data_IF_391598524231
#
_entry.id   IF_391598524231
#
_cell.length_a   1.000
_cell.length_b   1.000
_cell.length_c   1.000
_cell.angle_alpha   90.00
_cell.angle_beta   90.00
_cell.angle_gamma   90.00
#
_symmetry.space_group_name_H-M   'P 1'
#
loop_
_entity.id
_entity.type
_entity.pdbx_description
1 polymer ?
#
# COMPACT_ATOMS: atom_id res chain seq x y z
N UNK A 1 4.04 0.32 -14.26
CA UNK A 1 4.28 0.66 -13.10
C UNK A 1 4.15 2.72 -12.29
N UNK A 2 3.89 3.50 -13.84
CA UNK A 2 3.62 5.09 -14.04
C UNK A 2 2.46 4.92 -13.23
N UNK A 3 1.39 4.56 -13.66
CA UNK A 3 -0.22 4.32 -13.23
C UNK A 3 -0.66 4.26 -11.95
N UNK A 4 0.02 3.23 -11.26
CA UNK A 4 -0.12 2.51 -10.35
C UNK A 4 0.47 3.47 -9.56
N UNK A 5 1.58 4.00 -9.13
CA UNK A 5 2.12 4.86 -8.63
C UNK A 5 1.21 6.42 -8.72
N UNK A 6 0.82 6.80 -9.71
CA UNK A 6 -0.46 8.15 -9.40
C UNK A 6 -1.74 7.78 -9.03
N UNK A 7 -2.08 6.38 -9.16
CA UNK A 7 -3.35 5.82 -8.60
C UNK A 7 -3.37 5.97 -7.00
N UNK A 8 -1.98 5.30 -6.66
CA UNK A 8 -1.76 5.36 -4.76
C UNK A 8 -1.76 6.78 -4.37
N UNK A 9 -0.78 7.52 -4.84
CA UNK A 9 -0.63 9.07 -4.46
C UNK A 9 -2.32 9.62 -4.62
N UNK A 10 -2.70 9.61 -5.64
CA UNK A 10 -4.27 10.20 -5.53
C UNK A 10 -5.30 9.85 -4.57
N UNK A 11 -5.04 8.30 -4.16
CA UNK A 11 -6.00 7.54 -3.14
C UNK A 11 -5.57 7.91 -1.97
N UNK A 12 -4.88 8.46 -1.57
CA UNK A 12 -3.62 8.81 0.08
C UNK A 12 -4.34 9.68 0.06
N UNK A 13 -4.12 10.91 -0.42
CA UNK A 13 -4.12 12.54 -0.70
C UNK A 13 -5.94 12.64 -0.53
N UNK A 14 -6.47 11.93 -1.36
CA UNK A 14 -7.88 12.19 -1.19
C UNK A 14 -8.43 12.05 -0.09
N UNK A 15 -8.38 10.16 0.61
CA UNK A 15 -8.18 9.92 1.58
C UNK A 15 -7.93 11.02 2.61
N UNK A 16 -6.87 11.73 2.78
CA UNK A 16 -6.18 12.51 3.82
C UNK A 16 -6.72 13.85 3.81
N UNK A 17 -8.29 14.20 2.44
CA UNK A 17 -8.86 15.37 2.31
C UNK A 17 -10.01 14.80 2.63
N UNK A 18 -10.58 13.66 2.99
CA UNK A 18 -11.92 13.21 3.17
C UNK A 18 -12.03 13.23 5.17
N UNK A 19 -10.98 12.48 5.07
CA UNK A 19 -10.78 13.04 6.73
C UNK A 19 -10.59 13.93 7.42
N UNK A 20 -10.13 15.46 7.25
CA UNK A 20 -9.96 16.77 7.08
C UNK A 20 -11.54 17.57 7.18
N UNK A 21 -11.76 17.15 5.75
CA UNK A 21 -13.06 18.12 5.65
C UNK A 21 -14.28 17.35 5.71
N UNK A 22 -14.53 16.18 6.47
CA UNK A 22 -15.71 15.35 6.82
C UNK A 22 -15.53 14.90 8.11
N UNK A 23 -16.36 14.81 8.75
CA UNK A 23 -16.31 13.42 10.07
C UNK A 23 -16.57 12.53 9.66
N UNK A 24 -15.54 11.61 8.96
CA UNK A 24 -15.10 10.21 8.64
C UNK A 24 -14.58 9.76 9.42
N UNK A 25 -15.72 8.49 9.76
CA UNK A 25 -14.98 7.24 10.56
C UNK A 25 -13.91 6.17 9.69
N UNK A 26 -13.13 5.88 10.43
CA UNK A 26 -11.87 4.97 9.47
C UNK A 26 -12.97 3.58 9.07
N UNK A 27 -13.87 3.44 9.91
CA UNK A 27 -14.22 1.98 9.99
C UNK A 27 -15.39 2.42 8.61
N UNK A 28 -15.84 3.45 8.54
CA UNK A 28 -16.73 3.83 6.85
C UNK A 28 -16.14 3.81 6.06
N UNK A 29 -14.59 4.17 6.11
CA UNK A 29 -13.71 4.64 4.95
C UNK A 29 -13.24 2.99 4.20
N UNK A 30 -12.55 2.35 5.21
CA UNK A 30 -12.28 1.19 4.64
C UNK A 30 -13.41 0.29 4.26
N UNK A 31 -14.46 0.33 4.66
CA UNK A 31 -15.91 -0.12 4.51
C UNK A 31 -16.20 0.25 3.00
N UNK A 32 -16.40 1.02 2.34
CA UNK A 32 -16.67 1.69 0.88
C UNK A 32 -15.28 1.18 0.24
N UNK A 33 -13.93 1.44 0.28
CA UNK A 33 -13.30 1.52 -0.32
C UNK A 33 -12.66 -0.29 -0.61
N UNK A 34 -12.99 -0.80 0.30
CA UNK A 34 -12.94 -2.88 0.17
C UNK A 34 -14.06 -3.22 -0.50
N UNK A 35 -15.17 -2.53 -0.67
CA UNK A 35 -16.70 -2.93 -1.39
C UNK A 35 -16.43 -2.54 -2.77
N UNK A 36 -15.76 -1.15 -2.94
CA UNK A 36 -15.52 -0.71 -4.34
C UNK A 36 -14.51 -2.50 -4.81
N UNK A 37 -13.48 -1.94 -4.20
CA UNK A 37 -11.95 -3.31 -4.61
C UNK A 37 -12.74 -4.27 -4.71
N UNK A 38 -13.66 -4.76 -4.17
CA UNK A 38 -14.05 -6.44 -4.18
C UNK A 38 -14.94 -6.43 -5.64
N UNK A 39 -15.98 -5.38 -5.74
CA UNK A 39 -16.87 -5.34 -6.93
C UNK A 39 -15.54 -5.49 -8.28
N UNK A 40 -14.10 -4.34 -8.33
CA UNK A 40 -13.35 -4.27 -9.64
C UNK A 40 -13.28 -5.31 -9.21
N UNK A 41 -12.78 -5.96 -8.24
CA UNK A 41 -11.66 -7.72 -8.32
C UNK A 41 -12.52 -8.54 -9.12
N UNK A 42 -13.87 -8.90 -8.77
CA UNK A 42 -15.22 -9.72 -9.23
C UNK A 42 -15.24 -9.42 -10.58
N UNK A 43 -15.55 -8.29 -11.26
CA UNK A 43 -16.09 -7.97 -12.93
C UNK A 43 -15.15 -8.21 -13.20
N UNK A 44 -13.68 -8.14 -12.75
CA UNK A 44 -11.67 -8.18 -14.03
C UNK A 44 -11.98 -9.78 -13.46
N UNK A 45 -12.95 -10.80 -12.25
CA UNK A 45 -12.21 -12.00 -12.83
C UNK A 45 -13.37 -12.99 -13.43
N UNK A 46 -14.39 -11.96 -14.11
CA UNK A 46 -15.23 -12.45 -14.83
C UNK A 46 -15.10 -12.07 -16.11
N UNK A 47 -14.54 -10.78 -16.49
CA UNK A 47 -13.97 -10.57 -17.88
C UNK A 47 -13.14 -11.30 -18.65
N UNK A 48 -12.50 -11.72 -17.54
CA UNK A 48 -10.87 -12.68 -18.27
C UNK A 48 -11.55 -14.24 -17.94
N UNK A 49 -12.71 -14.35 -17.80
CA UNK A 49 -13.28 -15.78 -17.82
C UNK A 49 -12.70 -16.86 -16.70
N UNK A 50 -11.89 -16.34 -16.15
CA UNK A 50 -11.09 -17.41 -14.50
C UNK A 50 -11.62 -18.08 -13.33
N UNK A 51 -12.98 -17.06 -13.47
CA UNK A 51 -14.03 -17.53 -12.01
C UNK A 51 -14.20 -18.67 -11.59
N UNK A 52 -14.37 -19.42 -12.64
CA UNK A 52 -14.62 -21.25 -12.23
C UNK A 52 -13.74 -21.44 -12.61
N UNK A 53 -12.59 -21.67 -13.21
CA UNK A 53 -11.14 -22.24 -12.66
C UNK A 53 -10.73 -21.95 -11.60
N UNK A 54 -11.01 -20.97 -10.98
CA UNK A 54 -9.78 -20.47 -9.65
C UNK A 54 -11.17 -20.95 -8.49
N UNK A 55 -12.63 -20.80 -8.47
CA UNK A 55 -13.26 -21.88 -7.70
C UNK A 55 -13.16 -23.76 -7.53
N UNK A 56 -12.59 -23.91 -8.96
CA UNK A 56 -11.88 -25.33 -8.95
C UNK A 56 -11.00 -25.94 -8.31
N UNK A 57 -9.87 -24.49 -8.31
CA UNK A 57 -8.87 -25.00 -7.80
C UNK A 57 -8.83 -24.96 -6.37
N UNK A 58 -8.97 -23.76 -5.81
CA UNK A 58 -9.38 -23.90 -4.05
C UNK A 58 -10.19 -25.19 -3.85
N UNK A 59 -11.01 -25.64 -4.33
CA UNK A 59 -12.32 -26.97 -3.98
C UNK A 59 -11.15 -28.04 -3.72
N UNK A 60 -10.36 -28.10 -5.16
CA UNK A 60 -9.32 -29.36 -5.11
C UNK A 60 -7.77 -29.39 -4.28
N UNK A 61 -7.45 -28.09 -3.56
CA UNK A 61 -6.52 -28.06 -2.94
C UNK A 61 -7.19 -27.16 -1.01
N UNK A 62 -7.80 -27.89 -0.19
CA UNK A 62 -8.36 -27.16 0.92
C UNK A 62 -6.89 -26.68 2.01
N UNK A 63 -5.69 -26.54 1.45
CA UNK A 63 -4.85 -26.16 2.07
C UNK A 63 -4.98 -24.55 1.64
N UNK A 64 -5.14 -24.22 0.75
CA UNK A 64 -5.15 -22.73 0.07
C UNK A 64 -6.42 -22.27 0.80
N UNK A 65 -7.21 -22.89 0.86
CA UNK A 65 -8.26 -21.94 1.57
C UNK A 65 -8.09 -21.55 3.24
N UNK A 66 -6.81 -22.15 3.79
CA UNK A 66 -6.47 -21.13 4.86
C UNK A 66 -5.53 -20.44 4.36
N UNK A 67 -4.22 -20.55 3.76
CA UNK A 67 -3.57 -19.37 3.12
C UNK A 67 -4.19 -18.15 2.61
N UNK A 68 -5.96 -18.37 1.82
CA UNK A 68 -6.76 -17.54 1.79
C UNK A 68 -6.97 -16.54 2.99
N UNK A 69 -7.85 -17.20 3.90
CA UNK A 69 -8.27 -16.78 4.84
C UNK A 69 -7.25 -15.82 5.32
N UNK A 70 -6.05 -16.87 5.88
CA UNK A 70 -5.05 -15.70 7.03
C UNK A 70 -4.36 -14.78 6.13
N UNK A 71 -4.59 -14.78 4.35
CA UNK A 71 -4.16 -13.80 3.98
C UNK A 71 -5.12 -12.16 3.77
N UNK A 72 -6.41 -13.31 4.05
CA UNK A 72 -7.82 -12.06 3.70
C UNK A 72 -7.80 -11.25 5.34
N UNK A 73 -7.37 -12.04 6.29
CA UNK A 73 -7.45 -11.37 7.51
C UNK A 73 -6.42 -9.88 8.16
N UNK A 74 -5.43 -11.22 7.25
CA UNK A 74 -3.84 -9.75 7.45
C UNK A 74 -3.92 -8.46 6.47
N UNK A 75 -4.39 -8.61 5.29
CA UNK A 75 -4.76 -7.95 4.19
C UNK A 75 -5.66 -6.95 5.32
N UNK A 76 -6.97 -7.22 5.87
CA UNK A 76 -7.63 -6.25 6.38
C UNK A 76 -7.20 -5.35 7.48
N UNK A 77 -6.13 -6.85 8.78
CA UNK A 77 -5.49 -5.39 9.63
C UNK A 77 -5.06 -4.89 8.94
N UNK A 78 -3.78 -4.90 8.11
CA UNK A 78 -2.81 -3.94 7.67
C UNK A 78 -3.87 -2.54 7.02
N UNK A 79 -4.88 -2.71 6.28
CA UNK A 79 -6.03 -1.75 5.89
C UNK A 79 -6.49 -0.48 7.40
N UNK A 80 -6.69 -1.14 8.36
CA UNK A 80 -6.95 -0.67 9.89
C UNK A 80 -5.68 0.11 10.15
N UNK A 81 -4.30 -0.32 10.06
CA UNK A 81 -3.24 0.32 10.04
C UNK A 81 -2.74 1.88 9.53
N UNK A 82 -3.43 1.44 8.08
CA UNK A 82 -2.86 1.95 6.97
C UNK A 82 -3.89 3.68 7.08
N UNK A 83 -4.87 3.41 7.12
CA UNK A 83 -6.47 4.12 7.06
C UNK A 83 -5.95 5.03 8.52
N UNK A 84 -5.35 4.35 9.74
CA UNK A 84 -5.47 5.24 10.94
C UNK A 84 -4.04 6.02 10.66
N UNK A 85 -3.03 6.05 10.03
CA UNK A 85 -1.76 6.91 9.86
C UNK A 85 -2.01 7.56 8.66
N UNK A 86 -2.61 7.30 7.76
CA UNK A 86 -3.09 9.16 7.11
C UNK A 86 -4.11 9.56 8.10
N UNK A 87 -5.37 9.03 8.88
CA UNK A 87 -5.78 10.54 9.73
C UNK A 87 -4.89 11.05 10.51
N UNK A 88 -3.86 10.32 11.30
CA UNK A 88 -3.62 11.03 12.40
C UNK A 88 -2.21 11.77 11.91
N UNK A 89 -1.78 11.19 11.02
CA UNK A 89 0.18 11.92 10.49
C UNK A 89 -0.63 12.30 8.52
N UNK A 90 -1.35 12.01 7.86
CA UNK A 90 -1.40 12.20 6.89
C UNK A 90 -0.82 11.78 5.73
N UNK A 91 -1.43 11.71 4.22
CA UNK A 91 -0.88 11.14 3.37
C UNK A 91 0.80 11.10 2.80
N UNK A 92 1.31 12.72 3.83
CA UNK A 92 2.91 12.86 3.58
C UNK A 92 3.73 11.46 4.11
N UNK A 93 3.09 11.80 5.55
CA UNK A 93 3.88 10.74 6.40
C UNK A 93 3.83 9.53 6.11
N UNK A 94 2.39 9.12 5.52
CA UNK A 94 2.47 7.29 4.77
C UNK A 94 3.36 7.33 3.71
N UNK A 95 3.11 8.03 2.93
CA UNK A 95 3.88 8.18 1.64
C UNK A 95 5.88 7.66 1.98
N UNK A 96 6.02 8.45 3.11
CA UNK A 96 7.53 8.39 3.85
C UNK A 96 7.71 6.95 4.11
N UNK A 97 6.84 6.60 5.21
CA UNK A 97 6.38 5.38 5.89
C UNK A 97 6.97 4.14 4.94
N UNK A 98 6.48 4.33 3.59
CA UNK A 98 6.17 3.06 2.80
C UNK A 98 7.44 3.06 2.55
N UNK A 99 8.35 4.18 1.50
CA UNK A 99 9.20 4.50 0.79
C UNK A 99 10.13 3.89 1.38
N UNK A 100 10.22 4.25 3.04
CA UNK A 100 11.65 3.45 4.11
C UNK A 100 11.05 2.01 3.96
N UNK A 101 10.01 1.90 4.33
CA UNK A 101 9.88 0.40 4.62
C UNK A 101 10.57 -0.32 3.06
N UNK A 102 9.94 -0.22 1.88
CA UNK A 102 10.63 -0.49 0.80
C UNK A 102 11.84 -0.47 0.61
N UNK A 103 12.76 0.70 1.17
CA UNK A 103 14.64 0.83 1.06
C UNK A 103 15.03 -0.34 1.71
N UNK A 104 14.24 -0.43 3.11
CA UNK A 104 15.20 -1.27 4.27
C UNK A 104 14.71 -2.77 3.49
N UNK A 105 13.58 -3.06 3.20
CA UNK A 105 13.54 -4.31 1.80
C UNK A 105 14.40 -4.50 1.17
N UNK A 106 15.07 -3.40 0.52
CA UNK A 106 15.89 -3.75 -1.05
C UNK A 106 17.36 -3.73 -0.26
N UNK A 107 17.74 -2.94 0.74
CA UNK A 107 19.36 -3.31 1.52
C UNK A 107 19.59 -4.50 2.18
N UNK A 108 18.69 -4.68 2.66
CA UNK A 108 18.38 -6.29 3.54
C UNK A 108 18.79 -6.90 2.59
N UNK A 109 17.60 -7.23 1.23
CA UNK A 109 17.92 -8.35 0.01
C UNK A 109 19.23 -8.04 -0.72
N UNK A 110 20.16 -7.02 -0.87
CA UNK A 110 21.44 -6.52 -1.49
C UNK A 110 22.27 -7.23 -0.11
N UNK A 111 22.03 -6.91 0.76
CA UNK A 111 23.03 -7.79 2.38
C UNK A 111 22.81 -9.02 1.91
N UNK A 112 21.84 -9.72 1.74
CA UNK A 112 21.63 -11.19 1.89
C UNK A 112 22.02 -11.52 0.80
N UNK A 113 21.37 -11.22 -0.33
CA UNK A 113 22.48 -11.97 -1.87
C UNK A 113 23.38 -11.29 -2.07
N UNK A 114 23.87 -10.41 -1.37
CA UNK A 114 25.43 -9.92 -1.71
C UNK A 114 25.92 -9.52 -3.17
N UNK A 115 24.90 -8.75 -3.31
CA UNK A 115 24.66 -8.12 -4.66
C UNK A 115 24.73 -6.60 -4.26
N UNK A 116 26.24 -6.29 -4.85
CA UNK A 116 26.28 -4.87 -4.55
C UNK A 116 26.05 -3.89 -5.35
N UNK A 117 25.07 -3.13 -5.10
CA UNK A 117 24.74 -1.80 -5.07
C UNK A 117 25.48 -1.31 -6.12
N UNK A 118 25.65 -0.47 -7.26
CA UNK A 118 26.01 0.36 -8.24
C UNK A 118 26.68 1.59 -7.75
N UNK A 119 27.18 2.39 -7.69
CA UNK A 119 27.54 3.94 -7.36
C UNK A 119 26.59 5.18 -7.54
N UNK A 120 25.77 4.34 -8.65
CA UNK A 120 24.66 5.71 -9.14
C UNK A 120 23.94 5.35 -8.74
N UNK A 121 23.33 4.21 -8.10
CA UNK A 121 21.65 3.54 -6.96
C UNK A 121 22.10 4.18 -6.13
N UNK A 122 23.54 4.58 -5.21
CA UNK A 122 23.87 4.74 -3.69
C UNK A 122 23.33 6.55 -4.32
N UNK A 123 23.60 7.04 -4.79
CA UNK A 123 23.52 8.55 -5.48
C UNK A 123 21.99 8.99 -5.72
N UNK A 124 21.68 7.54 -6.32
CA UNK A 124 19.73 7.61 -6.54
C UNK A 124 18.69 7.40 -5.13
N UNK A 125 19.55 6.84 -4.25
CA UNK A 125 18.61 6.49 -3.01
C UNK A 125 19.13 8.09 -2.36
N UNK A 126 20.02 8.68 -2.25
CA UNK A 126 20.56 9.42 -1.00
C UNK A 126 19.52 10.65 -1.46
N UNK A 127 19.02 10.64 -2.68
CA UNK A 127 18.42 12.20 -3.29
C UNK A 127 17.08 11.31 -2.84
N UNK A 128 16.33 10.39 -3.52
CA UNK A 128 15.11 10.16 -2.45
C UNK A 128 14.71 9.87 -1.73
N UNK A 129 15.33 9.57 -0.69
CA UNK A 129 15.20 9.59 0.69
C UNK A 129 15.66 10.84 1.09
N UNK A 130 16.85 11.68 0.83
CA UNK A 130 16.74 13.06 1.46
C UNK A 130 15.71 14.45 1.00
N UNK A 131 14.85 14.09 -0.16
CA UNK A 131 14.36 14.77 -0.68
C UNK A 131 12.86 14.39 -0.12
N UNK A 132 12.97 13.61 0.09
CA UNK A 132 11.29 13.30 0.94
C UNK A 132 11.06 12.77 2.67
N UNK A 133 12.62 12.89 3.54
CA UNK A 133 12.88 13.24 4.62
C UNK A 133 12.88 15.08 4.68
N UNK A 134 13.63 15.63 4.07
CA UNK A 134 13.37 17.13 3.71
C UNK A 134 12.34 17.84 3.92
N UNK A 135 10.94 17.09 2.57
CA UNK A 135 10.20 17.64 2.95
C UNK A 135 9.16 16.69 4.01
N UNK A 136 9.32 16.59 4.52
CA UNK A 136 8.63 15.94 5.86
C UNK A 136 8.91 16.54 7.06
N UNK A 137 9.97 17.27 7.22
CA UNK A 137 10.67 18.25 8.71
C UNK A 137 10.40 19.07 8.13
N UNK A 138 10.70 20.19 6.89
CA UNK A 138 10.10 21.12 6.46
C UNK A 138 8.51 21.07 7.01
N UNK A 139 7.72 20.41 6.31
CA UNK A 139 5.84 20.41 6.68
C UNK A 139 5.91 20.57 8.23
N UNK A 140 6.74 19.66 9.04
CA UNK A 140 6.78 19.58 10.55
C UNK A 140 6.90 20.78 10.94
N UNK A 141 7.97 21.77 10.32
CA UNK A 141 8.31 23.16 11.09
C UNK A 141 7.39 24.34 10.59
N UNK A 142 6.49 24.04 9.76
CA UNK A 142 5.54 25.23 9.25
C UNK A 142 4.60 25.27 10.53
N UNK A 143 4.34 26.29 11.17
CA UNK A 143 2.99 26.16 11.83
C UNK A 143 1.66 26.30 11.53
#
# INVERSE_FOLDING_TARGET
MLGYLGFDGFTSTFQDKLFRGYDMEIQNQIFYTTVCSCILSFTGLILQGHLLPSIDFVYRHNDCFFDIVLLSTVATASQFFISYTIRTFGALVFAAIMTTRQLVSILLSCLWFAHPLSWEQWIGAAIVFGSLYAKNLLKSASP
#
